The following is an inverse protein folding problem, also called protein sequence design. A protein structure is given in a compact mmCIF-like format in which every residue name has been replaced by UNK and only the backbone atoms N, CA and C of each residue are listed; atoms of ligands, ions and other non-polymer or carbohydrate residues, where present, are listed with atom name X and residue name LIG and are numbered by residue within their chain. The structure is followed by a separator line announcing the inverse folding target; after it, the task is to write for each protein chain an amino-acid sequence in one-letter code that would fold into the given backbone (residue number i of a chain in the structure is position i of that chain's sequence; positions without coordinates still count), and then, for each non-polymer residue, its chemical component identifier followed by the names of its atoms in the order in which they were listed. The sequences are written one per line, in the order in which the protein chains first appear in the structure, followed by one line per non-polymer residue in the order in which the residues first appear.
data_IF_803425765810
#
_entry.id   IF_803425765810
#
_cell.length_a   1.000
_cell.length_b   1.000
_cell.length_c   1.000
_cell.angle_alpha   90.00
_cell.angle_beta   90.00
_cell.angle_gamma   90.00
#
_symmetry.space_group_name_H-M   'P 1'
#
loop_
_entity.id
_entity.type
_entity.pdbx_description
1 polymer ?
#
# COMPACT_ATOMS: atom_id res chain seq x y z
N UNK A 1 -10.80 -36.70 -40.94
CA UNK A 1 -10.12 -35.80 -39.82
C UNK A 1 -9.38 -36.32 -38.56
N UNK A 2 -8.83 -35.69 -37.93
CA UNK A 2 -7.70 -36.11 -37.17
C UNK A 2 -8.39 -35.89 -35.64
N UNK A 3 -8.06 -36.78 -34.85
CA UNK A 3 -9.00 -36.08 -33.55
C UNK A 3 -8.02 -36.06 -32.40
N UNK A 4 -8.13 -35.30 -31.33
CA UNK A 4 -6.64 -35.45 -30.30
C UNK A 4 -7.91 -35.44 -29.18
N UNK A 5 -7.35 -35.97 -28.25
CA UNK A 5 -8.09 -36.20 -26.82
C UNK A 5 -6.71 -36.39 -25.49
N UNK A 6 -6.82 -35.91 -24.68
CA UNK A 6 -6.25 -35.94 -23.35
C UNK A 6 -7.05 -36.91 -22.52
N UNK A 7 -6.37 -37.74 -21.54
CA UNK A 7 -6.73 -38.58 -20.57
C UNK A 7 -7.22 -37.50 -19.41
N UNK A 8 -8.20 -36.92 -19.30
CA UNK A 8 -8.56 -36.15 -18.19
C UNK A 8 -9.12 -36.91 -17.02
N UNK A 9 -9.00 -36.32 -15.74
CA UNK A 9 -9.79 -36.82 -14.56
C UNK A 9 -11.03 -35.44 -14.51
N UNK A 10 -12.03 -36.18 -14.08
CA UNK A 10 -13.49 -35.57 -13.96
C UNK A 10 -13.40 -34.32 -12.26
N UNK A 11 -13.65 -33.26 -12.37
CA UNK A 11 -14.06 -32.29 -11.81
C UNK A 11 -14.75 -32.85 -10.22
N UNK A 12 -15.68 -33.38 -10.40
CA UNK A 12 -16.68 -34.33 -9.19
C UNK A 12 -17.19 -35.28 -9.46
N UNK A 13 -18.46 -35.80 -8.72
CA UNK A 13 -18.97 -36.98 -8.62
C UNK A 13 -18.70 -38.35 -9.00
N UNK A 14 -17.29 -38.59 -8.98
CA UNK A 14 -16.58 -39.56 -9.50
C UNK A 14 -16.09 -40.57 -7.95
N UNK A 15 -16.20 -41.53 -8.15
CA UNK A 15 -15.35 -42.17 -7.11
C UNK A 15 -14.76 -43.94 -7.51
N UNK A 16 -13.17 -43.50 -7.22
CA UNK A 16 -12.54 -44.14 -7.93
C UNK A 16 -12.00 -43.89 -9.54
N UNK A 17 -11.64 -44.97 -9.90
CA UNK A 17 -11.09 -44.99 -11.75
C UNK A 17 -12.86 -44.85 -12.56
N UNK A 18 -13.79 -44.18 -12.03
CA UNK A 18 -14.86 -44.21 -12.92
C UNK A 18 -15.23 -42.41 -13.32
N UNK A 19 -13.80 -42.15 -13.41
CA UNK A 19 -14.00 -40.36 -13.57
C UNK A 19 -12.54 -39.95 -14.23
N UNK A 20 -12.09 -41.00 -14.88
CA UNK A 20 -11.39 -40.89 -15.90
C UNK A 20 -11.86 -41.36 -17.11
N UNK A 21 -11.65 -40.12 -18.45
CA UNK A 21 -11.76 -40.37 -19.80
C UNK A 21 -11.18 -39.76 -20.46
N UNK A 22 -10.81 -40.25 -22.00
CA UNK A 22 -10.90 -39.46 -23.28
C UNK A 22 -11.07 -38.07 -23.39
N UNK A 23 -11.18 -37.12 -23.55
CA UNK A 23 -11.91 -35.73 -23.32
C UNK A 23 -11.29 -34.98 -24.51
N UNK A 24 -11.86 -33.76 -25.11
CA UNK A 24 -11.32 -32.79 -25.88
C UNK A 24 -10.48 -32.35 -24.94
N UNK A 25 -9.69 -31.35 -26.02
CA UNK A 25 -8.63 -30.21 -25.05
C UNK A 25 -9.64 -29.42 -24.24
N UNK A 26 -10.52 -28.82 -24.70
CA UNK A 26 -11.68 -28.00 -24.12
C UNK A 26 -12.24 -28.38 -22.83
N UNK A 27 -12.38 -29.81 -22.74
CA UNK A 27 -12.71 -30.88 -21.75
C UNK A 27 -14.49 -30.73 -22.12
N UNK A 28 -15.30 -30.81 -20.85
CA UNK A 28 -16.65 -31.11 -20.61
C UNK A 28 -17.14 -31.77 -20.33
N UNK A 29 -18.73 -32.21 -20.89
CA UNK A 29 -19.32 -33.48 -19.77
C UNK A 29 -19.65 -34.60 -21.03
N UNK A 30 -19.53 -35.38 -20.15
CA UNK A 30 -19.35 -36.78 -20.57
C UNK A 30 -20.02 -38.15 -19.48
N UNK A 31 -20.68 -38.56 -19.67
CA UNK A 31 -21.72 -39.13 -19.10
C UNK A 31 -21.74 -38.80 -17.33
N UNK A 32 -22.26 -37.81 -17.79
CA UNK A 32 -22.87 -36.73 -16.24
C UNK A 32 -21.81 -36.12 -15.38
N UNK A 33 -21.10 -36.64 -15.94
CA UNK A 33 -19.06 -35.66 -15.21
C UNK A 33 -18.63 -34.58 -15.91
N UNK A 34 -18.13 -33.80 -15.56
CA UNK A 34 -17.71 -32.38 -15.58
C UNK A 34 -16.17 -32.82 -15.72
N UNK A 35 -15.62 -32.51 -16.83
CA UNK A 35 -14.24 -32.93 -17.09
C UNK A 35 -13.38 -31.03 -17.16
N UNK A 36 -12.18 -30.73 -16.72
CA UNK A 36 -11.77 -29.53 -16.71
C UNK A 36 -10.87 -29.46 -18.30
N UNK A 37 -10.95 -28.16 -19.12
CA UNK A 37 -9.90 -28.19 -20.19
C UNK A 37 -8.97 -29.03 -19.57
N UNK A 38 -7.63 -28.77 -20.56
CA UNK A 38 -6.48 -29.05 -20.33
C UNK A 38 -5.20 -28.52 -19.87
N UNK A 39 -4.89 -28.93 -19.01
CA UNK A 39 -4.00 -28.08 -17.92
C UNK A 39 -2.31 -27.89 -18.31
N UNK A 40 -1.84 -27.25 -17.74
CA UNK A 40 0.09 -27.37 -17.66
C UNK A 40 0.41 -28.95 -17.28
N UNK A 41 1.68 -28.86 -17.68
CA UNK A 41 2.22 -30.25 -17.06
C UNK A 41 2.33 -31.73 -18.13
N UNK A 42 2.57 -32.81 -17.42
CA UNK A 42 2.80 -33.81 -18.87
C UNK A 42 1.36 -34.40 -18.49
N UNK A 43 0.68 -34.31 -19.76
CA UNK A 43 -0.73 -34.82 -19.79
C UNK A 43 -0.73 -36.19 -20.68
N UNK A 44 -1.41 -36.93 -20.61
CA UNK A 44 -1.57 -38.30 -21.44
C UNK A 44 -2.53 -37.95 -22.90
N UNK A 45 -1.72 -37.79 -23.64
CA UNK A 45 -2.53 -37.25 -25.25
C UNK A 45 -2.86 -38.74 -26.20
N UNK A 46 -3.97 -38.68 -26.82
CA UNK A 46 -4.61 -39.77 -27.75
C UNK A 46 -4.57 -38.75 -29.91
N UNK A 47 -3.68 -38.96 -30.61
CA UNK A 47 -4.32 -38.49 -31.62
C UNK A 47 -4.63 -40.13 -32.86
N UNK A 48 -5.65 -39.75 -32.77
CA UNK A 48 -6.71 -40.55 -33.87
C UNK A 48 -6.47 -40.54 -35.49
N UNK A 49 -6.28 -40.88 -36.39
CA UNK A 49 -7.19 -40.85 -37.76
C UNK A 49 -7.59 -42.00 -38.31
N UNK A 50 -8.69 -41.87 -38.57
CA UNK A 50 -9.25 -43.14 -39.36
C UNK A 50 -9.36 -43.62 -40.78
N UNK A 51 -8.26 -42.91 -41.57
CA UNK A 51 -7.54 -43.56 -42.78
C UNK A 51 -8.17 -43.02 -43.93
N UNK A 52 -7.86 -43.06 -44.97
CA UNK A 52 -8.79 -42.61 -46.05
C UNK A 52 -8.75 -43.71 -47.37
N UNK A 53 -9.49 -44.03 -48.45
CA UNK A 53 -9.62 -44.86 -49.35
C UNK A 53 -8.20 -45.59 -49.64
N UNK A 54 -6.84 -44.83 -49.81
CA UNK A 54 -5.66 -45.45 -50.13
C UNK A 54 -4.61 -45.44 -48.70
N UNK A 55 -4.79 -44.91 -47.63
CA UNK A 55 -4.44 -45.12 -46.19
C UNK A 55 -4.69 -45.68 -44.95
N UNK A 56 -4.10 -46.08 -44.47
CA UNK A 56 -4.80 -46.91 -43.32
C UNK A 56 -4.98 -45.94 -41.99
N UNK A 57 -5.82 -46.58 -41.17
CA UNK A 57 -5.89 -45.99 -40.16
C UNK A 57 -4.59 -46.04 -38.88
N UNK A 58 -4.51 -44.78 -38.34
CA UNK A 58 -3.63 -44.87 -37.21
C UNK A 58 -3.90 -44.01 -36.14
N UNK A 59 -3.16 -44.63 -35.00
CA UNK A 59 -3.21 -43.59 -33.33
C UNK A 59 -1.78 -43.64 -32.76
N UNK A 60 -2.18 -42.28 -32.14
CA UNK A 60 -0.72 -42.56 -31.30
C UNK A 60 -1.56 -41.89 -29.82
N UNK A 61 -0.44 -42.25 -28.96
CA UNK A 61 -0.57 -42.28 -27.46
C UNK A 61 0.57 -42.04 -26.85
N UNK A 62 0.70 -41.04 -26.18
CA UNK A 62 1.40 -40.70 -25.06
C UNK A 62 1.54 -39.03 -24.17
N UNK A 63 3.11 -39.29 -23.45
CA UNK A 63 2.56 -38.05 -22.95
C UNK A 63 3.35 -36.86 -23.58
N UNK A 64 3.02 -35.70 -23.31
CA UNK A 64 3.12 -34.37 -24.09
C UNK A 64 3.23 -33.52 -22.41
N UNK A 65 4.55 -32.96 -22.71
CA UNK A 65 4.64 -31.65 -21.83
C UNK A 65 3.83 -30.89 -22.15
N UNK A 66 2.57 -30.14 -21.71
CA UNK A 66 1.63 -29.14 -22.09
C UNK A 66 2.49 -28.14 -21.14
N UNK A 67 3.37 -26.99 -21.64
CA UNK A 67 3.88 -25.88 -20.97
C UNK A 67 2.50 -24.61 -20.73
N UNK A 68 2.89 -24.11 -19.50
CA UNK A 68 1.99 -22.48 -19.46
C UNK A 68 2.69 -20.92 -20.23
N UNK A 69 2.13 -20.06 -20.08
CA UNK A 69 2.70 -19.24 -19.80
C UNK A 69 3.59 -18.71 -19.34
N UNK A 70 4.52 -18.24 -19.32
CA UNK A 70 5.91 -17.66 -18.36
C UNK A 70 5.53 -17.16 -17.12
N UNK A 71 6.23 -17.22 -16.30
CA UNK A 71 6.00 -16.22 -14.83
C UNK A 71 6.07 -14.86 -15.59
N UNK A 72 5.41 -14.02 -14.86
CA UNK A 72 5.55 -12.73 -14.97
C UNK A 72 6.79 -12.41 -14.06
N UNK A 73 7.01 -10.80 -15.30
CA UNK A 73 8.26 -10.37 -15.40
C UNK A 73 8.82 -9.77 -14.33
N UNK A 74 8.08 -10.03 -12.89
CA UNK A 74 8.51 -8.82 -12.00
C UNK A 74 8.81 -9.33 -11.33
N UNK A 75 10.07 -8.70 -10.58
CA UNK A 75 10.63 -9.25 -9.24
C UNK A 75 10.71 -8.11 -8.50
N UNK A 76 10.70 -8.21 -7.03
CA UNK A 76 11.29 -7.29 -5.83
C UNK A 76 11.93 -6.28 -5.60
N UNK A 77 12.40 -5.62 -5.33
CA UNK A 77 13.39 -4.70 -4.87
C UNK A 77 13.49 -5.40 -3.47
N UNK A 78 15.17 -5.85 -3.72
CA UNK A 78 15.75 -6.13 -1.85
C UNK A 78 15.59 -5.01 -1.03
N UNK A 79 15.61 -4.69 0.38
CA UNK A 79 16.54 -3.92 1.04
C UNK A 79 15.78 -2.75 1.16
N UNK A 80 14.01 -2.84 0.92
CA UNK A 80 13.19 -1.44 0.93
C UNK A 80 12.29 -1.62 2.00
N UNK A 81 12.45 -0.78 2.80
CA UNK A 81 12.30 -0.81 4.03
C UNK A 81 11.13 0.12 4.39
N UNK A 82 11.15 1.85 3.70
CA UNK A 82 10.47 2.59 3.87
C UNK A 82 10.20 3.11 2.45
N UNK A 83 8.93 4.00 2.19
CA UNK A 83 8.07 4.38 1.23
C UNK A 83 7.95 5.78 1.68
N UNK A 84 7.51 6.90 0.97
CA UNK A 84 7.49 8.16 1.20
C UNK A 84 6.16 7.99 0.39
N UNK A 85 5.03 8.92 1.47
CA UNK A 85 3.79 9.16 0.65
C UNK A 85 3.70 10.55 0.09
N UNK A 86 3.11 10.25 -1.13
CA UNK A 86 3.47 11.45 -1.93
C UNK A 86 1.70 12.68 -1.68
N UNK A 87 2.06 13.94 -1.35
CA UNK A 87 0.66 14.88 -1.31
C UNK A 87 0.75 15.89 -2.09
N UNK A 88 -1.06 16.39 -2.49
CA UNK A 88 -0.67 17.23 -2.71
C UNK A 88 -0.76 18.84 -1.93
N UNK A 89 -0.42 19.66 -2.58
CA UNK A 89 -0.58 21.24 -2.60
C UNK A 89 -1.46 21.39 -1.51
N UNK A 90 -2.95 20.94 -1.44
CA UNK A 90 -3.71 21.28 -0.03
C UNK A 90 -3.18 20.09 0.82
N UNK A 91 -2.15 19.84 1.16
CA UNK A 91 -1.81 18.46 2.26
C UNK A 91 -2.42 17.42 2.26
N UNK A 92 -3.81 16.75 1.02
CA UNK A 92 -3.99 15.59 1.31
C UNK A 92 -3.08 14.94 0.25
N UNK A 93 -3.46 13.29 0.44
CA UNK A 93 -2.66 12.49 0.05
C UNK A 93 -3.11 12.29 -1.16
N UNK A 94 -1.82 12.34 -2.40
CA UNK A 94 -2.04 11.97 -3.68
C UNK A 94 -2.02 10.09 -3.52
N UNK A 95 -2.98 9.79 -3.63
CA UNK A 95 -3.30 8.10 -3.74
C UNK A 95 -2.53 7.44 -4.70
N UNK A 96 -2.69 8.20 -6.23
CA UNK A 96 -2.22 7.69 -7.00
C UNK A 96 -0.52 8.07 -7.59
N UNK A 97 -0.13 8.93 -7.03
CA UNK A 97 1.55 9.28 -7.00
C UNK A 97 1.93 8.59 -5.98
N UNK A 98 1.47 8.30 -4.50
CA UNK A 98 2.14 6.90 -3.51
C UNK A 98 1.63 5.28 -4.18
N UNK A 99 0.79 4.72 -4.96
CA UNK A 99 0.68 4.00 -5.45
C UNK A 99 1.96 4.04 -6.63
N UNK A 100 2.50 4.77 -7.30
CA UNK A 100 3.29 4.80 -8.64
C UNK A 100 4.72 5.09 -7.81
N UNK A 101 4.90 5.75 -6.62
CA UNK A 101 5.74 5.60 -5.72
C UNK A 101 6.05 4.18 -4.95
N UNK A 102 5.33 3.26 -4.44
CA UNK A 102 5.52 2.49 -3.92
C UNK A 102 5.43 1.40 -5.06
N UNK A 103 5.32 1.43 -6.23
CA UNK A 103 5.50 0.41 -7.80
C UNK A 103 6.88 0.82 -8.17
N UNK A 104 7.35 1.73 -8.16
CA UNK A 104 8.97 2.21 -8.58
C UNK A 104 9.59 1.70 -7.35
N UNK A 105 9.50 2.03 -6.15
CA UNK A 105 10.27 1.47 -4.82
C UNK A 105 10.35 0.19 -4.69
N UNK A 106 9.17 -0.45 -5.04
CA UNK A 106 9.56 -2.03 -4.69
C UNK A 106 9.02 -3.03 -6.04
N UNK A 107 9.55 -2.46 -7.52
CA UNK A 107 9.20 -3.79 -8.39
C UNK A 107 10.12 -3.10 -9.08
N UNK A 108 10.69 -4.02 -10.33
CA UNK A 108 11.67 -4.38 -11.15
C UNK A 108 10.32 -5.04 -12.08
N UNK A 109 10.22 -4.57 -13.40
CA UNK A 109 10.07 -5.16 -14.20
C UNK A 109 11.01 -5.84 -15.28
N UNK A 110 11.17 -7.37 -15.55
CA UNK A 110 12.39 -7.72 -16.27
C UNK A 110 12.14 -8.07 -17.98
N UNK A 111 10.51 -7.81 -18.09
CA UNK A 111 10.51 -7.32 -19.48
C UNK A 111 10.17 -5.84 -19.71
N UNK A 112 10.94 -4.74 -20.52
CA UNK A 112 10.61 -3.46 -20.44
C UNK A 112 9.43 -3.33 -21.40
N UNK A 113 8.57 -4.16 -22.14
CA UNK A 113 6.98 -4.21 -22.73
C UNK A 113 6.21 -4.42 -21.66
N UNK A 114 6.35 -4.90 -20.65
CA UNK A 114 5.51 -4.81 -19.76
C UNK A 114 5.40 -3.98 -18.12
N UNK A 115 4.64 -2.92 -18.33
CA UNK A 115 5.07 -1.90 -17.27
C UNK A 115 4.80 -2.16 -16.22
N UNK A 116 5.51 -1.82 -14.94
CA UNK A 116 4.87 -1.94 -13.44
C UNK A 116 3.86 -1.19 -13.24
N UNK A 117 3.22 -0.25 -13.98
CA UNK A 117 1.76 0.81 -13.20
C UNK A 117 0.76 -0.05 -14.05
N UNK A 118 0.72 -1.29 -14.98
CA UNK A 118 -0.64 -2.14 -15.11
C UNK A 118 -0.77 -2.89 -13.71
N UNK A 119 0.76 -2.99 -12.79
CA UNK A 119 0.32 -3.40 -11.17
C UNK A 119 -0.89 -2.70 -9.92
N UNK A 120 -1.70 -3.19 -9.88
CA UNK A 120 -2.33 -2.87 -8.76
C UNK A 120 -1.51 -2.52 -7.32
N UNK A 121 -1.84 -1.69 -7.06
CA UNK A 121 -1.39 -1.53 -5.82
C UNK A 121 -2.83 -1.35 -4.45
N UNK A 122 -2.53 -2.29 -3.45
CA UNK A 122 -3.81 -1.98 -2.26
C UNK A 122 -3.01 -2.04 -1.20
N UNK A 123 -3.88 -1.77 0.05
CA UNK A 123 -3.73 -1.90 1.57
C UNK A 123 -4.62 -3.21 1.99
N UNK A 124 -4.09 -3.58 3.39
CA UNK A 124 -4.28 -4.00 4.16
C UNK A 124 -5.19 -3.40 5.11
N UNK A 125 -6.75 -3.40 4.95
CA UNK A 125 -7.59 -2.35 5.54
C UNK A 125 -8.21 -3.36 6.95
N UNK A 126 -7.92 -4.84 6.90
CA UNK A 126 -8.15 -5.60 7.87
C UNK A 126 -7.51 -5.46 9.01
N UNK A 127 -7.16 -7.22 9.76
CA UNK A 127 -5.84 -7.58 10.58
C UNK A 127 -5.10 -8.82 9.73
N UNK A 128 -4.13 -8.67 10.33
CA UNK A 128 -3.34 -10.06 9.91
C UNK A 128 -3.87 -11.50 9.95
N UNK A 129 -4.85 -11.60 10.69
CA UNK A 129 -6.01 -12.95 10.55
C UNK A 129 -7.07 -12.84 9.71
N UNK A 130 -7.42 -11.78 9.42
CA UNK A 130 -8.67 -11.57 8.34
C UNK A 130 -8.45 -10.53 7.52
N UNK A 131 -7.12 -10.40 6.51
CA UNK A 131 -6.66 -9.32 4.97
C UNK A 131 -7.92 -9.27 4.65
N UNK A 132 -7.94 -7.57 4.54
CA UNK A 132 -9.41 -7.56 3.81
C UNK A 132 -8.72 -6.42 2.84
N UNK A 133 -7.77 -6.44 1.67
CA UNK A 133 -6.93 -5.47 0.56
C UNK A 133 -8.03 -4.36 0.09
N UNK A 134 -7.66 -3.39 0.09
CA UNK A 134 -8.67 -2.65 -0.68
C UNK A 134 -7.44 -1.52 -1.33
N UNK A 135 -7.84 -0.66 -2.53
CA UNK A 135 -7.52 0.35 -2.95
C UNK A 135 -6.95 1.73 -2.00
N UNK A 136 -5.77 1.91 -2.01
CA UNK A 136 -5.55 3.49 -1.28
C UNK A 136 -6.40 4.28 -0.85
N UNK A 137 -7.21 4.81 -1.86
CA UNK A 137 -8.55 5.86 -1.38
C UNK A 137 -9.72 5.21 -0.65
N UNK A 138 -9.36 4.32 -0.65
CA UNK A 138 -10.73 3.65 0.15
C UNK A 138 -11.28 4.33 1.74
N UNK A 139 -12.19 4.81 1.62
CA UNK A 139 -13.08 6.00 2.76
C UNK A 139 -13.74 4.91 3.60
N UNK A 140 -14.05 3.86 3.51
CA UNK A 140 -15.08 3.05 4.17
C UNK A 140 -14.55 2.93 5.75
N UNK A 141 -15.39 2.41 6.75
CA UNK A 141 -15.75 2.29 7.96
C UNK A 141 -14.28 1.22 8.67
N UNK A 142 -13.10 1.81 8.95
CA UNK A 142 -12.04 0.66 9.61
C UNK A 142 -10.95 1.53 9.29
N UNK A 143 -9.70 0.72 9.37
CA UNK A 143 -8.41 1.02 9.26
C UNK A 143 -8.01 1.80 7.84
N UNK A 144 -7.64 3.34 7.86
CA UNK A 144 -7.43 3.94 6.88
C UNK A 144 -6.04 3.37 6.14
N UNK A 145 -5.38 3.47 5.12
CA UNK A 145 -4.58 3.75 4.34
C UNK A 145 -3.52 5.32 4.56
N UNK A 146 -2.22 5.29 5.30
CA UNK A 146 -1.57 5.82 6.23
C UNK A 146 0.06 6.17 6.63
N UNK A 147 0.28 6.88 7.38
CA UNK A 147 1.98 6.61 7.77
C UNK A 147 1.87 4.68 8.47
N UNK A 148 3.08 5.33 9.00
CA UNK A 148 3.80 4.05 10.10
C UNK A 148 3.96 2.32 9.37
N UNK A 149 3.58 1.49 9.37
CA UNK A 149 3.61 0.11 8.90
C UNK A 149 2.62 -0.02 8.27
N UNK A 150 2.29 -0.17 6.61
CA UNK A 150 0.95 -1.14 6.10
C UNK A 150 1.50 -2.23 5.53
N UNK A 151 0.42 -3.14 5.30
CA UNK A 151 0.87 -4.38 4.68
C UNK A 151 0.38 -3.91 2.82
N UNK A 152 0.87 -3.99 1.94
CA UNK A 152 0.96 -3.30 0.67
C UNK A 152 0.79 -5.16 -0.13
N UNK A 153 -0.28 -5.20 -0.80
CA UNK A 153 -0.58 -6.12 -1.73
C UNK A 153 -0.56 -5.37 -3.52
N UNK A 154 0.41 -6.20 -4.04
CA UNK A 154 0.79 -6.16 -5.53
C UNK A 154 0.20 -7.35 -6.63
N UNK A 155 -0.65 -6.85 -7.21
CA UNK A 155 -1.96 -7.64 -8.29
C UNK A 155 -1.64 -7.40 -9.74
N UNK A 156 -1.37 -8.24 -10.16
CA UNK A 156 -1.46 -8.20 -12.14
C UNK A 156 -2.07 -9.21 -12.58
N UNK A 157 -3.03 -8.86 -13.37
CA UNK A 157 -3.68 -9.95 -13.92
C UNK A 157 -3.40 -10.93 -14.91
N UNK A 158 -1.80 -10.41 -15.52
CA UNK A 158 -1.16 -11.36 -16.21
C UNK A 158 -1.65 -10.83 -17.59
N UNK A 159 -1.17 -12.01 -18.97
CA UNK A 159 -1.06 -11.19 -20.40
C UNK A 159 -1.13 -12.62 -20.96
N UNK A 160 -1.24 -12.32 -22.48
CA UNK A 160 -1.46 -13.33 -23.65
C UNK A 160 -0.14 -14.54 -23.18
N UNK A 161 1.34 -13.54 -22.59
CA UNK A 161 2.05 -14.42 -23.15
C UNK A 161 3.23 -14.97 -21.38
N UNK A 162 2.07 -13.91 -20.17
CA UNK A 162 2.89 -14.25 -18.86
C UNK A 162 1.08 -14.61 -17.90
N UNK A 163 1.93 -15.57 -16.91
CA UNK A 163 1.34 -15.48 -15.87
C UNK A 163 0.76 -14.19 -14.89
N UNK A 164 -0.83 -14.83 -14.41
CA UNK A 164 -0.92 -13.63 -13.12
C UNK A 164 0.31 -13.59 -11.65
N UNK A 165 0.54 -12.28 -11.17
CA UNK A 165 1.22 -11.62 -10.37
C UNK A 165 0.83 -11.76 -8.98
N UNK A 166 0.95 -12.08 -7.95
CA UNK A 166 0.65 -11.24 -6.94
C UNK A 166 1.67 -11.32 -6.06
N UNK A 167 1.79 -10.27 -5.26
CA UNK A 167 3.05 -9.91 -4.22
C UNK A 167 2.58 -9.20 -2.56
N UNK A 168 2.93 -9.78 -1.39
CA UNK A 168 2.54 -8.57 -0.25
C UNK A 168 4.27 -8.17 0.03
N UNK A 169 3.85 -7.53 0.47
CA UNK A 169 4.97 -6.80 1.25
C UNK A 169 4.76 -5.66 2.24
N UNK A 170 5.04 -5.91 3.51
CA UNK A 170 4.85 -4.74 4.96
C UNK A 170 6.35 -3.63 4.25
N UNK A 171 5.91 -2.34 4.62
CA UNK A 171 6.26 -1.14 4.51
C UNK A 171 6.22 -0.39 5.12
N UNK A 172 7.29 0.79 5.61
CA UNK A 172 6.83 2.06 6.51
C UNK A 172 6.77 2.97 5.42
N UNK A 173 5.60 3.47 5.64
CA UNK A 173 4.96 4.83 4.97
C UNK A 173 5.35 5.81 5.72
N UNK A 174 6.29 7.00 5.45
CA UNK A 174 6.93 7.75 5.72
C UNK A 174 6.06 9.17 5.53
N UNK A 175 6.19 10.31 6.16
CA UNK A 175 5.81 11.75 5.75
C UNK A 175 6.80 12.16 4.74
N UNK A 176 6.66 12.78 4.17
CA UNK A 176 7.22 13.51 3.05
C UNK A 176 7.86 15.40 2.88
N UNK A 177 6.73 15.80 4.19
CA UNK A 177 6.63 17.35 4.27
C UNK A 177 7.64 17.70 5.07
N UNK A 178 8.17 18.97 4.78
CA UNK A 178 8.89 19.92 5.87
C UNK A 178 8.47 20.10 6.57
N UNK A 179 8.70 19.83 7.97
CA UNK A 179 8.40 20.31 8.82
C UNK A 179 8.11 22.09 9.05
N UNK A 180 7.05 22.21 9.65
CA UNK A 180 6.81 23.71 9.86
C UNK A 180 7.46 25.03 10.95
N UNK A 181 8.73 25.86 10.19
CA UNK A 181 9.43 26.63 11.10
C UNK A 181 8.71 27.58 11.86
N UNK A 182 7.49 27.37 11.93
CA UNK A 182 6.80 28.56 12.59
C UNK A 182 7.60 28.68 14.22
N UNK A 183 7.71 29.97 14.27
CA UNK A 183 8.44 30.27 15.60
C UNK A 183 7.44 30.97 16.60
N UNK A 184 6.67 30.89 17.30
CA UNK A 184 5.71 31.66 18.57
C UNK A 184 7.09 33.00 18.92
N UNK A 185 6.24 34.04 18.68
CA UNK A 185 6.67 35.18 18.84
C UNK A 185 6.46 35.31 20.51
N UNK A 186 7.84 35.29 21.54
CA UNK A 186 7.25 35.57 22.70
C UNK A 186 5.93 36.37 23.43
N UNK A 187 5.70 35.57 23.75
CA UNK A 187 4.50 36.14 24.25
C UNK A 187 4.66 37.19 25.78
N UNK A 188 4.23 38.51 25.71
CA UNK A 188 4.43 39.16 26.68
C UNK A 188 4.75 38.89 28.33
N UNK A 189 6.05 38.61 28.86
CA UNK A 189 5.71 38.95 30.17
C UNK A 189 5.40 39.17 31.44
N UNK A 190 3.93 38.69 31.94
CA UNK A 190 3.23 39.88 33.21
C UNK A 190 4.18 39.81 34.29
N UNK A 191 4.32 40.96 34.90
CA UNK A 191 5.37 40.80 36.08
C UNK A 191 4.15 41.83 36.98
N UNK A 192 3.68 40.55 38.06
CA UNK A 192 3.15 40.53 39.07
C UNK A 192 3.87 41.47 40.17
N UNK A 193 3.58 42.27 40.71
CA UNK A 193 4.05 43.02 42.14
C UNK A 193 3.08 42.36 42.91
N UNK A 194 3.54 41.31 43.90
CA UNK A 194 3.05 41.01 45.41
C UNK A 194 3.55 42.17 46.38
N UNK A 195 2.64 43.28 47.17
CA UNK A 195 3.29 44.08 47.77
C UNK A 195 2.36 43.48 49.41
N UNK A 196 3.50 42.53 50.41
CA UNK A 196 3.50 42.23 51.19
C UNK A 196 2.61 43.08 52.36
N UNK A 197 1.26 43.55 52.68
CA UNK A 197 0.36 44.37 53.70
C UNK A 197 0.71 43.65 54.94
N UNK A 198 1.38 43.73 55.91
CA UNK A 198 1.62 43.42 57.10
C UNK A 198 0.39 44.07 57.65
N UNK A 199 -0.93 44.19 58.14
CA UNK A 199 -1.58 43.87 59.37
C UNK A 199 -3.07 43.65 59.01
N UNK A 200 -3.46 42.65 58.00
CA UNK A 200 -4.70 42.34 57.55
C UNK A 200 -5.00 41.15 56.71
N UNK A 201 -5.11 40.04 56.89
CA UNK A 201 -4.90 38.68 56.02
C UNK A 201 -5.58 38.70 55.05
N UNK A 202 -6.08 39.17 53.68
CA UNK A 202 -6.69 39.30 52.49
C UNK A 202 -5.61 39.84 51.63
N UNK A 203 -5.39 38.43 50.67
CA UNK A 203 -4.41 38.76 49.29
C UNK A 203 -5.80 39.52 48.03
N UNK A 204 -5.98 40.80 47.81
CA UNK A 204 -6.24 41.58 46.51
C UNK A 204 -5.16 41.32 45.57
N UNK A 205 -5.68 40.83 44.26
CA UNK A 205 -4.79 41.08 42.73
C UNK A 205 -5.23 42.43 42.22
N UNK A 206 -4.78 42.91 42.06
CA UNK A 206 -5.35 44.06 41.26
C UNK A 206 -4.56 44.16 39.86
N UNK A 207 -5.49 43.94 39.03
CA UNK A 207 -4.91 43.95 37.36
C UNK A 207 -4.76 45.25 36.58
N UNK A 208 -3.96 45.69 36.31
CA UNK A 208 -4.06 46.71 35.66
C UNK A 208 -3.29 46.56 34.40
N UNK A 209 -4.14 46.70 33.11
CA UNK A 209 -3.20 46.64 31.62
C UNK A 209 -2.55 47.46 31.50
N UNK A 210 -0.90 47.73 31.38
CA UNK A 210 -0.61 48.91 30.98
C UNK A 210 -0.61 48.74 29.35
N UNK A 211 -1.08 49.75 28.54
CA UNK A 211 -0.69 49.41 27.20
C UNK A 211 0.54 50.26 27.12
N UNK A 212 1.39 49.88 26.56
CA UNK A 212 2.33 50.91 25.79
C UNK A 212 2.10 51.42 24.38
N UNK A 213 2.04 52.77 24.96
CA UNK A 213 1.68 53.12 22.84
C UNK A 213 3.46 53.70 22.75
N UNK A 214 3.22 53.57 21.62
CA UNK A 214 4.72 53.70 20.78
C UNK A 214 4.87 55.29 20.57
N UNK A 215 6.39 56.22 21.08
CA UNK A 215 6.43 57.63 21.72
C UNK A 215 6.36 58.40 20.01
N UNK A 216 5.75 59.26 19.70
CA UNK A 216 6.25 60.72 19.75
C UNK A 216 6.03 61.95 19.82
N UNK A 217 6.90 62.68 19.95
CA UNK A 217 6.65 64.40 20.59
C UNK A 217 6.54 64.29 21.83
N UNK A 218 7.56 65.08 22.55
CA UNK A 218 7.57 66.29 23.07
C UNK A 218 7.22 66.60 24.08
N UNK A 219 7.30 67.02 25.52
CA UNK A 219 8.80 67.51 25.85
C UNK A 219 8.12 67.48 27.93
N UNK A 220 9.47 67.36 28.56
CA UNK A 220 10.11 68.00 29.82
C UNK A 220 9.22 67.76 31.06
N UNK A 221 9.16 67.08 31.66
CA UNK A 221 9.52 68.01 33.07
C UNK A 221 10.68 66.59 34.64
N UNK A 222 11.39 66.94 35.08
CA UNK A 222 12.31 66.53 35.51
C UNK A 222 12.29 66.25 37.62
N UNK A 223 13.41 65.74 38.19
CA UNK A 223 14.14 64.57 38.24
C UNK A 223 13.90 64.00 39.23
N UNK A 224 14.52 62.72 38.99
CA UNK A 224 14.37 61.47 40.30
C UNK A 224 15.08 61.81 41.73
N UNK A 225 15.17 60.84 42.83
CA UNK A 225 15.82 60.79 43.46
C UNK A 225 16.62 59.22 43.23
N UNK A 226 17.99 58.87 43.82
CA UNK A 226 18.51 58.09 43.67
C UNK A 226 17.74 56.63 44.77
N UNK A 227 17.81 55.44 44.45
CA UNK A 227 18.32 54.62 45.60
C UNK A 227 18.95 53.37 45.13
N UNK A 228 20.06 52.77 45.59
CA UNK A 228 21.36 51.90 44.44
C UNK A 228 20.53 50.20 44.99
N UNK A 229 21.49 49.22 44.16
CA UNK A 229 21.47 48.30 43.47
C UNK A 229 21.50 46.71 44.26
N UNK A 230 20.54 45.85 44.67
CA UNK A 230 20.46 44.34 45.67
C UNK A 230 20.67 43.96 43.57
N UNK A 231 21.96 42.92 43.88
CA UNK A 231 22.30 42.03 43.39
C UNK A 231 21.24 40.42 43.06
N UNK A 232 21.89 39.63 41.77
CA UNK A 232 20.90 38.84 40.98
C UNK A 232 21.01 37.65 41.79
N UNK A 233 19.97 37.01 42.47
CA UNK A 233 20.53 35.37 42.66
C UNK A 233 19.76 33.97 41.40
N UNK A 234 20.67 33.37 41.44
CA UNK A 234 20.76 32.44 40.32
C UNK A 234 19.57 31.14 41.09
N UNK A 235 18.68 30.51 40.33
CA UNK A 235 17.93 29.46 40.84
C UNK A 235 18.62 28.25 40.05
N UNK A 236 18.64 27.13 40.54
CA UNK A 236 18.76 26.05 40.01
C UNK A 236 18.00 25.59 39.15
#
# INVERSE_FOLDING_TARGET
DVTIEYYATAESGSWGSVGKAWMPLEGGTKDLLTYPAIGEGTQEVRITWGGSKDYAAWQWQGNVAVTGRAAAPFTRKEGVTEVSMVYNKDQSINYEATAQALREALLVSADPNVSINDVTVEYNAGTDLAKNFRPLDFDGFGFKFGLNEQTIRFTWRGNADYQAYTAEVTVEMTDSREASAIVLKPSISHRSYCAYVHHQSVLRCEHETIIQHSPAHRRACAPAPRASPCYALRIN
#
